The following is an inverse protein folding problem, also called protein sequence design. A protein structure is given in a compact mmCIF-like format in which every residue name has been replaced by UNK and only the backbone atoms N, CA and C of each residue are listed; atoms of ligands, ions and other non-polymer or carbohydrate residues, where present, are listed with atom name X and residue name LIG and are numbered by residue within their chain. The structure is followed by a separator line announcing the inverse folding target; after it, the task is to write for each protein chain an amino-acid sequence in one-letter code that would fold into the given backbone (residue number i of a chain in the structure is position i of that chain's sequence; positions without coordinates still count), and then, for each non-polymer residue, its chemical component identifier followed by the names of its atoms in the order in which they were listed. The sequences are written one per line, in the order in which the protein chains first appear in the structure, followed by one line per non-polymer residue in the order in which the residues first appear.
data_IF_024740975244
#
_entry.id   IF_024740975244
#
_cell.length_a   1.000
_cell.length_b   1.000
_cell.length_c   1.000
_cell.angle_alpha   90.00
_cell.angle_beta   90.00
_cell.angle_gamma   90.00
#
_symmetry.space_group_name_H-M   'P 1'
#
loop_
_entity.id
_entity.type
_entity.pdbx_description
1 polymer ?
#
# COMPACT_ATOMS: atom_id res chain seq x y z
N UNK A 1 17.41 6.60 -5.79
CA UNK A 1 16.15 5.52 -6.87
C UNK A 1 16.20 6.52 -8.03
N UNK A 2 16.11 5.70 -8.97
CA UNK A 2 15.66 5.96 -10.63
C UNK A 2 13.79 6.61 -10.83
N UNK A 3 13.46 7.61 -10.44
CA UNK A 3 12.09 7.11 -10.29
C UNK A 3 11.38 6.72 -11.81
N UNK A 4 11.80 6.61 -13.04
CA UNK A 4 11.48 6.01 -13.90
C UNK A 4 11.53 4.39 -14.11
N UNK A 5 12.37 4.17 -13.56
CA UNK A 5 12.70 2.70 -13.77
C UNK A 5 11.93 2.09 -12.61
N UNK A 6 11.95 2.71 -11.32
CA UNK A 6 11.00 2.52 -10.24
C UNK A 6 9.42 2.33 -10.42
N UNK A 7 9.12 3.69 -11.41
CA UNK A 7 6.90 3.91 -11.76
C UNK A 7 7.18 2.72 -13.13
N UNK A 8 8.50 2.06 -13.68
CA UNK A 8 7.81 1.43 -14.83
C UNK A 8 7.86 -0.15 -13.73
N UNK A 9 8.63 -0.70 -12.96
CA UNK A 9 8.58 -1.86 -12.28
C UNK A 9 7.12 -1.88 -11.27
N UNK A 10 6.43 -0.56 -10.94
CA UNK A 10 5.37 -0.66 -10.47
C UNK A 10 4.04 -0.65 -10.67
N UNK A 11 3.89 0.10 -11.55
CA UNK A 11 3.00 0.46 -13.06
C UNK A 11 2.81 -0.47 -13.90
N UNK A 12 4.02 -0.98 -14.77
CA UNK A 12 3.16 -2.17 -15.43
C UNK A 12 3.41 -3.77 -14.98
N UNK A 13 3.91 -3.74 -13.83
CA UNK A 13 3.84 -4.95 -13.18
C UNK A 13 2.51 -5.26 -12.79
N UNK A 14 1.94 -3.63 -11.90
CA UNK A 14 0.56 -3.81 -10.89
C UNK A 14 -0.57 -4.22 -12.11
N UNK A 15 -0.39 -3.75 -13.04
CA UNK A 15 -1.40 -3.49 -14.70
C UNK A 15 -1.60 -4.86 -14.99
N UNK A 16 -0.94 -6.22 -14.79
CA UNK A 16 -1.19 -7.12 -15.25
C UNK A 16 -1.89 -8.23 -13.97
N UNK A 17 -1.89 -7.90 -13.16
CA UNK A 17 -2.67 -8.13 -12.17
C UNK A 17 -3.96 -8.82 -12.18
N UNK A 18 -4.34 -9.88 -12.50
CA UNK A 18 -5.68 -10.26 -12.54
C UNK A 18 -5.97 -10.17 -11.12
N UNK A 19 -7.43 -9.96 -10.84
CA UNK A 19 -8.25 -9.89 -9.52
C UNK A 19 -8.08 -10.83 -8.74
N UNK A 20 -7.60 -12.09 -8.97
CA UNK A 20 -7.33 -13.09 -8.72
C UNK A 20 -6.06 -12.93 -7.79
N UNK A 21 -4.97 -12.16 -8.42
CA UNK A 21 -3.99 -12.16 -8.07
C UNK A 21 -3.46 -11.03 -6.72
N UNK A 22 -4.39 -9.70 -7.16
CA UNK A 22 -4.81 -8.42 -6.77
C UNK A 22 -5.26 -8.93 -5.19
N UNK A 23 -5.93 -9.78 -4.67
CA UNK A 23 -5.82 -10.16 -3.91
C UNK A 23 -4.75 -11.11 -2.45
N UNK A 24 -3.83 -11.56 -3.74
CA UNK A 24 -2.64 -11.89 -3.02
C UNK A 24 -1.42 -10.85 -2.56
N UNK A 25 -1.05 -11.53 -1.66
CA UNK A 25 0.34 -10.52 -1.69
C UNK A 25 1.52 -10.91 -2.31
N UNK A 26 1.41 -11.66 -3.45
CA UNK A 26 2.40 -11.72 -4.61
C UNK A 26 2.77 -10.19 -5.12
N UNK A 27 1.83 -9.44 -5.25
CA UNK A 27 1.42 -8.01 -6.67
C UNK A 27 2.99 -7.72 -5.88
N UNK A 28 2.85 -7.34 -4.68
CA UNK A 28 3.53 -6.62 -4.16
C UNK A 28 5.23 -7.65 -3.57
N UNK A 29 5.23 -8.47 -3.43
CA UNK A 29 6.73 -9.39 -3.29
C UNK A 29 7.03 -9.69 -4.90
N UNK A 30 6.61 -10.16 -6.39
CA UNK A 30 6.74 -9.61 -7.31
C UNK A 30 7.54 -8.43 -7.39
N UNK A 31 6.96 -7.22 -7.52
CA UNK A 31 7.46 -5.64 -7.52
C UNK A 31 8.23 -5.47 -6.65
N UNK A 32 8.54 -6.12 -5.60
CA UNK A 32 9.82 -5.89 -4.52
C UNK A 32 11.12 -6.88 -4.84
N UNK A 33 10.86 -7.77 -5.79
CA UNK A 33 12.01 -8.71 -6.57
C UNK A 33 12.44 -8.00 -7.40
N UNK A 34 11.35 -7.17 -8.30
CA UNK A 34 12.05 -6.49 -9.24
C UNK A 34 12.79 -5.15 -9.11
N UNK A 35 12.07 -4.51 -8.09
CA UNK A 35 12.91 -3.39 -7.60
C UNK A 35 14.18 -3.86 -7.01
N UNK A 36 14.16 -5.12 -6.10
CA UNK A 36 15.53 -5.27 -5.68
C UNK A 36 16.60 -5.45 -6.44
N UNK A 37 16.20 -6.53 -7.76
CA UNK A 37 16.91 -6.28 -8.96
C UNK A 37 17.79 -4.68 -9.59
N UNK A 38 16.97 -3.67 -9.87
CA UNK A 38 17.25 -2.87 -10.38
C UNK A 38 17.60 -1.82 -8.99
N UNK A 39 17.47 -2.07 -7.99
CA UNK A 39 18.22 -1.80 -6.95
C UNK A 39 19.60 -1.48 -6.59
N UNK A 40 19.83 -3.06 -6.94
CA UNK A 40 20.88 -3.87 -7.11
C UNK A 40 22.39 -3.23 -7.92
N UNK A 41 21.86 -3.32 -9.04
CA UNK A 41 22.41 -2.46 -10.24
C UNK A 41 22.42 -1.01 -10.05
N UNK A 42 21.65 -0.40 -9.40
CA UNK A 42 21.57 1.01 -9.55
C UNK A 42 22.26 1.47 -8.30
N UNK A 43 23.03 0.55 -6.97
CA UNK A 43 23.13 0.92 -5.76
C UNK A 43 22.24 1.83 -5.14
N UNK A 44 21.12 1.50 -4.96
CA UNK A 44 19.67 2.16 -4.76
C UNK A 44 20.06 1.61 -2.92
N UNK A 45 19.71 2.44 -1.96
CA UNK A 45 20.11 2.72 -0.63
C UNK A 45 18.73 3.08 0.22
N UNK A 46 18.16 3.69 -0.70
CA UNK A 46 16.49 3.94 -0.53
C UNK A 46 15.26 3.46 -0.94
N UNK A 47 13.93 3.28 -0.10
CA UNK A 47 13.25 2.50 -0.18
C UNK A 47 11.94 3.24 0.17
N UNK A 48 10.79 2.91 0.24
CA UNK A 48 9.68 3.56 -0.08
C UNK A 48 8.80 2.71 0.78
N UNK A 49 7.65 3.41 1.17
CA UNK A 49 6.10 3.32 1.33
C UNK A 49 5.14 2.95 0.41
N UNK A 50 4.76 2.27 0.60
CA UNK A 50 3.19 1.69 -0.72
C UNK A 50 1.81 1.82 -0.03
N UNK A 51 0.72 2.02 -0.08
CA UNK A 51 -0.58 2.63 -0.08
C UNK A 51 -0.92 2.43 -1.20
N UNK A 52 -1.87 1.06 -1.61
CA UNK A 52 -2.97 1.39 -2.65
C UNK A 52 -4.44 0.70 -2.39
N UNK A 53 -5.33 1.42 -3.14
CA UNK A 53 -6.57 1.03 -3.14
C UNK A 53 -7.33 0.77 -4.44
N UNK A 54 -7.95 -0.21 -4.58
CA UNK A 54 -8.49 -0.40 -5.48
C UNK A 54 -10.10 -0.42 -5.57
N UNK A 55 -10.89 0.59 -6.49
CA UNK A 55 -11.93 0.44 -6.65
C UNK A 55 -12.61 -0.47 -7.35
N UNK A 56 -13.56 -1.71 -6.91
CA UNK A 56 -14.23 -2.60 -8.33
C UNK A 56 -15.47 -2.57 -7.66
N UNK A 57 -16.22 -1.93 -8.55
CA UNK A 57 -17.31 -1.42 -8.68
C UNK A 57 -18.42 -0.88 -7.01
N UNK A 58 -18.82 -1.85 -5.90
CA UNK A 58 -19.20 -1.26 -4.57
C UNK A 58 -18.29 -1.33 -3.45
N UNK A 59 -17.08 -2.14 -4.17
CA UNK A 59 -15.77 -2.69 -3.08
C UNK A 59 -14.38 -2.05 -3.44
N UNK A 60 -14.01 -1.05 -2.03
CA UNK A 60 -12.72 -0.76 -1.93
C UNK A 60 -11.43 -1.80 -1.26
N UNK A 61 -10.55 -2.59 -1.98
CA UNK A 61 -9.59 -2.86 -1.60
C UNK A 61 -8.46 -2.08 -1.38
N UNK A 62 -8.10 -2.16 -0.50
CA UNK A 62 -6.92 -1.23 0.77
C UNK A 62 -5.82 -2.50 1.16
N UNK A 63 -4.25 -2.35 0.31
CA UNK A 63 -2.79 -2.84 0.84
C UNK A 63 -2.27 -1.52 1.27
N UNK A 64 -1.08 -2.13 2.63
CA UNK A 64 -0.20 -0.95 3.01
C UNK A 64 1.00 -1.80 3.50
N UNK A 65 2.02 -1.40 3.07
CA UNK A 65 3.80 -1.69 3.26
C UNK A 65 3.94 -0.33 4.05
N UNK A 66 4.20 -0.31 5.25
CA UNK A 66 4.81 0.63 5.46
C UNK A 66 4.07 1.78 6.80
N UNK A 67 4.51 2.81 6.74
CA UNK A 67 3.53 3.70 7.73
C UNK A 67 2.99 4.80 7.30
N UNK A 68 2.39 5.06 5.94
CA UNK A 68 1.57 5.55 5.40
C UNK A 68 -0.09 4.92 5.60
N UNK A 69 -0.69 5.97 5.18
CA UNK A 69 -2.46 5.84 5.69
C UNK A 69 -3.15 5.69 4.50
N UNK A 70 -4.28 4.93 4.80
CA UNK A 70 -5.57 5.06 3.74
C UNK A 70 -6.40 5.78 4.69
N UNK A 71 -7.40 7.10 4.08
CA UNK A 71 -8.22 7.16 4.75
C UNK A 71 -9.40 7.63 4.43
N UNK A 72 -10.54 6.78 4.91
CA UNK A 72 -12.06 6.91 4.01
C UNK A 72 -12.50 8.33 4.64
N UNK A 73 -13.25 9.17 4.00
CA UNK A 73 -14.25 9.98 4.43
C UNK A 73 -15.39 9.36 3.94
N UNK A 74 -16.42 9.52 5.06
CA UNK A 74 -17.58 9.02 5.00
C UNK A 74 -18.41 10.45 5.19
N UNK A 75 -19.51 10.67 4.16
CA UNK A 75 -20.73 11.57 5.04
C UNK A 75 -21.80 11.06 5.68
N UNK A 76 -21.64 11.55 6.46
CA UNK A 76 -22.98 11.33 7.75
C UNK A 76 -24.28 12.48 7.45
N UNK A 77 -24.99 11.43 6.85
CA UNK A 77 -26.72 11.84 6.39
C UNK A 77 -27.48 11.87 7.39
N UNK A 78 -27.27 13.30 8.49
CA UNK A 78 -28.37 12.94 9.76
C UNK A 78 -29.06 14.23 9.78
N UNK A 79 -29.45 14.23 8.53
CA UNK A 79 -30.63 14.67 8.00
C UNK A 79 -31.27 16.46 8.17
N UNK A 80 -29.98 17.06 8.84
CA UNK A 80 -29.80 18.47 9.07
C UNK A 80 -28.18 19.02 8.02
N UNK A 81 -28.89 20.39 7.66
CA UNK A 81 -27.68 20.75 6.81
C UNK A 81 -26.47 21.02 6.98
N UNK A 82 -25.74 19.86 7.99
CA UNK A 82 -24.42 19.85 8.22
C UNK A 82 -23.99 18.71 7.78
N UNK A 83 -23.23 18.70 6.21
CA UNK A 83 -22.64 17.77 5.63
C UNK A 83 -21.62 17.21 6.36
N UNK A 84 -21.37 16.80 7.70
CA UNK A 84 -20.02 15.84 8.40
C UNK A 84 -19.62 15.16 7.79
N UNK A 85 -17.98 15.31 7.38
CA UNK A 85 -17.42 13.86 6.97
C UNK A 85 -16.73 13.17 8.26
N UNK A 86 -17.11 12.02 8.38
CA UNK A 86 -16.29 11.23 9.51
C UNK A 86 -15.05 10.42 8.50
N UNK A 87 -14.08 10.88 9.34
CA UNK A 87 -12.59 10.22 8.99
C UNK A 87 -12.68 8.95 9.20
N UNK A 88 -12.19 7.83 8.51
CA UNK A 88 -12.06 6.36 8.60
C UNK A 88 -10.91 5.62 8.25
N UNK A 89 -10.00 5.28 9.34
CA UNK A 89 -8.68 4.88 8.71
C UNK A 89 -8.61 3.45 8.23
N UNK A 90 -8.50 3.13 6.67
CA UNK A 90 -8.23 1.43 6.69
C UNK A 90 -7.59 0.76 6.76
N UNK A 91 -6.38 1.59 7.06
CA UNK A 91 -4.79 0.64 7.28
C UNK A 91 -4.38 1.04 8.76
N UNK A 92 -3.67 -0.27 9.43
CA UNK A 92 -2.62 -0.15 10.62
C UNK A 92 -0.95 0.06 9.69
N UNK A 93 -0.38 0.77 10.30
CA UNK A 93 0.75 1.31 9.94
C UNK A 93 1.73 0.25 10.74
N UNK A 94 2.80 -0.08 10.23
CA UNK A 94 3.96 -0.98 10.39
C UNK A 94 4.72 0.41 11.11
N UNK A 95 5.17 0.23 12.22
CA UNK A 95 5.89 0.74 13.05
C UNK A 95 6.55 0.05 14.15
N UNK A 96 8.00 -0.14 14.59
CA UNK A 96 8.70 -0.89 15.61
C UNK A 96 7.78 -0.86 16.89
N UNK A 97 7.59 0.76 16.94
CA UNK A 97 6.66 0.96 18.85
C UNK A 97 5.42 -0.21 18.61
N UNK A 98 4.59 -0.58 17.42
CA UNK A 98 3.58 -1.50 17.71
C UNK A 98 3.96 -2.87 18.29
N UNK A 99 3.49 -3.54 19.22
CA UNK A 99 3.59 -5.00 19.39
C UNK A 99 3.97 -5.87 18.46
N UNK A 100 3.22 -6.15 17.58
CA UNK A 100 2.78 -6.92 16.25
C UNK A 100 4.49 -6.95 15.54
N UNK A 101 4.36 -5.91 15.24
CA UNK A 101 5.47 -5.28 14.02
C UNK A 101 6.78 -5.66 14.80
N UNK A 102 7.64 -5.09 16.06
CA UNK A 102 8.41 -5.80 17.03
C UNK A 102 8.71 -7.19 17.18
N UNK A 103 7.40 -7.81 17.42
CA UNK A 103 7.70 -8.83 17.88
C UNK A 103 7.96 -9.93 16.58
N UNK A 104 7.84 -9.25 14.95
CA UNK A 104 7.76 -9.87 13.87
C UNK A 104 9.05 -9.48 13.70
N UNK A 105 10.08 -8.26 13.69
CA UNK A 105 11.31 -8.07 13.75
C UNK A 105 12.17 -8.60 14.76
N UNK A 106 11.87 -9.25 15.63
CA UNK A 106 12.68 -9.84 17.02
C UNK A 106 12.81 -10.74 16.25
N UNK A 107 12.18 -11.75 15.31
CA UNK A 107 12.24 -12.70 15.05
C UNK A 107 13.42 -12.99 13.50
N UNK A 108 13.04 -11.91 12.69
CA UNK A 108 14.01 -11.97 11.60
C UNK A 108 15.34 -11.69 11.76
#
# INVERSE_FOLDING_TARGET
MDVKAAKRAILEEFTLINLDLLLSYTGFQRTDESLLKESTIGNWQDGATAVCAWVLEQTVLVANIGDAKAVLARATSDGTHDTGLKAIVLTREHKAIYPQERARIQKA
#
